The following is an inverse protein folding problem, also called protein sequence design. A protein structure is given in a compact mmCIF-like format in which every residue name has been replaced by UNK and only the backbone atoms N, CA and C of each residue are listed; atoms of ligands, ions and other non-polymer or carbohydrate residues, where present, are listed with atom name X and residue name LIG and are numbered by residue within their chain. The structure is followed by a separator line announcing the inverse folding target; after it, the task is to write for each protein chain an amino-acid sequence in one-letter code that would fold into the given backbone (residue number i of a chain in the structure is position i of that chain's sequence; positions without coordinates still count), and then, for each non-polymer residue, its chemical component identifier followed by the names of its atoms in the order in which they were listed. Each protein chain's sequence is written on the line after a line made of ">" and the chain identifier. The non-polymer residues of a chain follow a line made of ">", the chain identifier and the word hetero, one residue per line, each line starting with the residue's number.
data_IF_857894559903
#
_entry.id   IF_857894559903
#
_cell.length_a   1.000
_cell.length_b   1.000
_cell.length_c   1.000
_cell.angle_alpha   90.00
_cell.angle_beta   90.00
_cell.angle_gamma   90.00
#
_symmetry.space_group_name_H-M   'P 1'
#
loop_
_entity.id
_entity.type
_entity.pdbx_description
1 polymer ?
#
# COMPACT_ATOMS: atom_id res chain seq x y z
N UNK A 1 -2.77 11.40 91.51
CA UNK A 1 -2.82 10.95 90.23
C UNK A 1 -4.34 10.91 89.95
N UNK A 2 -4.81 11.26 89.32
CA UNK A 2 -6.29 11.26 88.69
C UNK A 2 -5.76 10.10 86.94
N UNK A 3 -6.48 9.08 86.65
CA UNK A 3 -6.48 8.73 85.42
C UNK A 3 -6.60 9.38 84.49
N UNK A 4 -5.99 9.29 82.94
CA UNK A 4 -6.07 10.01 81.57
C UNK A 4 -7.41 10.14 81.48
N UNK A 5 -8.11 9.21 81.84
CA UNK A 5 -9.44 8.59 81.15
C UNK A 5 -10.37 9.80 81.67
N UNK A 6 -9.85 11.09 82.40
CA UNK A 6 -11.43 11.57 83.24
C UNK A 6 -11.49 12.66 82.47
N UNK A 7 -10.08 13.30 81.55
CA UNK A 7 -10.45 14.52 80.75
C UNK A 7 -10.96 14.34 79.57
N UNK A 8 -11.29 13.05 78.76
CA UNK A 8 -12.06 12.43 77.73
C UNK A 8 -13.36 12.49 78.18
N UNK A 9 -14.49 12.65 79.42
CA UNK A 9 -15.53 12.67 79.48
C UNK A 9 -15.86 14.09 79.51
N UNK A 10 -15.44 15.16 80.17
CA UNK A 10 -15.45 16.48 80.33
C UNK A 10 -16.03 17.10 79.31
N UNK A 11 -15.13 16.94 77.76
CA UNK A 11 -15.39 17.75 76.90
C UNK A 11 -16.63 17.63 76.48
N UNK A 12 -17.40 18.65 76.10
CA UNK A 12 -18.61 18.83 75.06
C UNK A 12 -18.95 18.41 73.89
N UNK A 13 -18.80 17.22 73.84
CA UNK A 13 -18.72 16.71 72.42
C UNK A 13 -18.58 15.59 72.72
N UNK A 14 -18.16 14.72 73.81
CA UNK A 14 -17.26 13.54 74.29
C UNK A 14 -18.34 12.43 73.64
N UNK A 15 -19.57 13.03 74.16
CA UNK A 15 -20.95 12.36 73.58
C UNK A 15 -21.91 12.24 72.61
N UNK A 16 -20.96 13.40 71.43
CA UNK A 16 -21.75 13.01 70.42
C UNK A 16 -21.37 12.19 69.31
N UNK A 17 -22.12 10.79 68.64
CA UNK A 17 -22.49 10.31 67.69
C UNK A 17 -22.03 11.04 66.53
N UNK A 18 -20.20 10.68 66.11
CA UNK A 18 -19.97 11.49 64.65
C UNK A 18 -20.94 10.14 63.61
N UNK A 19 -20.82 11.12 62.69
CA UNK A 19 -21.30 10.50 61.00
C UNK A 19 -20.31 9.68 60.97
N UNK A 20 -19.97 8.30 60.99
CA UNK A 20 -18.91 7.76 60.23
C UNK A 20 -19.68 7.46 58.92
N UNK A 21 -18.19 8.13 58.14
CA UNK A 21 -18.65 7.84 56.27
C UNK A 21 -18.12 6.57 56.08
N UNK A 22 -18.81 6.01 55.42
CA UNK A 22 -18.60 4.83 55.38
C UNK A 22 -17.54 4.84 53.87
N UNK A 23 -16.55 3.92 53.81
CA UNK A 23 -15.13 4.26 53.39
C UNK A 23 -16.26 3.40 51.13
N UNK A 24 -16.63 4.79 50.30
CA UNK A 24 -16.25 3.99 49.38
C UNK A 24 -15.95 3.32 48.84
N UNK A 25 -16.96 2.12 48.25
CA UNK A 25 -16.84 0.38 48.25
C UNK A 25 -16.00 0.25 47.06
N UNK A 26 -15.67 1.25 46.30
CA UNK A 26 -14.65 1.82 45.06
C UNK A 26 -13.31 1.69 45.67
N UNK A 27 -13.06 2.07 46.70
CA UNK A 27 -11.65 2.98 47.00
C UNK A 27 -11.52 1.54 48.43
N UNK A 28 -12.35 1.32 49.30
CA UNK A 28 -12.21 0.21 49.97
C UNK A 28 -11.69 -1.01 49.69
N UNK A 29 -11.75 -1.29 48.26
CA UNK A 29 -11.11 -2.58 47.97
C UNK A 29 -9.92 -2.49 47.25
N UNK A 30 -8.73 -2.83 47.10
CA UNK A 30 -7.42 -2.82 46.85
C UNK A 30 -7.21 -3.22 45.63
N UNK A 31 -8.16 -4.18 45.80
CA UNK A 31 -8.45 -5.34 44.34
C UNK A 31 -8.91 -4.46 43.09
N UNK A 32 -10.17 -3.75 43.59
CA UNK A 32 -11.07 -3.05 42.82
C UNK A 32 -10.32 -2.49 41.82
N UNK A 33 -9.20 -1.30 43.32
CA UNK A 33 -8.72 -0.21 42.76
C UNK A 33 -7.46 -0.24 41.72
N UNK A 34 -7.22 -1.87 41.74
CA UNK A 34 -5.41 -1.94 40.87
C UNK A 34 -6.29 -2.37 39.59
N UNK A 35 -7.48 -3.37 39.47
CA UNK A 35 -8.33 -3.70 38.67
C UNK A 35 -8.23 -2.52 37.30
N UNK A 36 -9.22 -0.94 38.42
CA UNK A 36 -9.70 0.05 37.76
C UNK A 36 -8.17 0.59 37.43
N UNK A 37 -6.91 0.43 37.74
CA UNK A 37 -5.69 0.89 37.43
C UNK A 37 -5.37 0.16 36.35
N UNK A 38 -5.27 -0.97 35.89
CA UNK A 38 -5.17 -1.72 35.43
C UNK A 38 -5.58 -1.51 33.58
N UNK A 39 -6.90 -1.71 33.83
CA UNK A 39 -7.93 -0.97 32.34
C UNK A 39 -7.16 -0.03 32.06
N UNK A 40 -7.30 1.29 33.09
CA UNK A 40 -6.85 2.17 31.78
C UNK A 40 -5.59 2.39 31.44
N UNK A 41 -4.86 1.81 31.70
CA UNK A 41 -3.52 0.95 31.29
C UNK A 41 -3.39 0.38 30.39
N UNK A 42 -4.76 -0.67 30.09
CA UNK A 42 -4.52 -1.32 28.70
C UNK A 42 -5.73 -0.81 27.73
N UNK A 43 -6.08 0.28 28.29
CA UNK A 43 -6.94 0.81 27.46
C UNK A 43 -5.96 2.00 26.76
N UNK A 44 -5.24 2.69 27.44
CA UNK A 44 -4.27 3.19 27.22
C UNK A 44 -3.07 3.10 26.31
N UNK A 45 -2.94 1.71 26.49
CA UNK A 45 -2.13 0.71 25.54
C UNK A 45 -2.39 1.07 24.18
N UNK A 46 -3.70 0.37 24.22
CA UNK A 46 -4.57 -0.01 22.78
C UNK A 46 -4.64 0.76 22.23
N UNK A 47 -5.06 2.21 22.72
CA UNK A 47 -5.32 3.97 22.30
C UNK A 47 -3.77 4.27 21.24
N UNK A 48 -2.71 3.59 22.46
CA UNK A 48 -1.58 4.29 21.40
C UNK A 48 -1.05 3.47 20.15
N UNK A 49 -1.55 2.57 19.70
CA UNK A 49 -1.72 2.06 17.99
C UNK A 49 -2.40 3.16 17.29
N UNK A 50 -1.82 3.36 15.82
CA UNK A 50 -2.87 3.92 14.85
C UNK A 50 -4.05 2.45 15.14
N UNK A 51 -5.58 3.07 15.21
CA UNK A 51 -6.42 1.88 14.78
C UNK A 51 -6.21 1.09 13.26
N UNK A 52 -6.82 0.04 13.19
CA UNK A 52 -6.68 -0.64 11.83
C UNK A 52 -7.37 -0.04 10.85
N UNK A 53 -8.60 0.75 11.12
CA UNK A 53 -8.82 1.77 10.56
C UNK A 53 -7.57 2.90 9.80
N UNK A 54 -7.49 3.27 10.66
CA UNK A 54 -6.54 4.83 10.16
C UNK A 54 -5.16 4.00 9.68
N UNK A 55 -4.71 2.55 9.76
CA UNK A 55 -3.94 2.10 8.97
C UNK A 55 -3.73 1.93 7.91
N UNK A 56 -5.14 1.42 7.92
CA UNK A 56 -6.43 1.13 6.43
C UNK A 56 -6.33 2.67 5.48
N UNK A 57 -6.48 3.10 6.10
CA UNK A 57 -6.54 4.54 5.29
C UNK A 57 -5.47 5.31 4.96
N UNK A 58 -4.24 5.11 6.42
CA UNK A 58 -2.83 5.72 5.70
C UNK A 58 -2.15 5.12 4.58
N UNK A 59 -2.56 3.48 4.70
CA UNK A 59 -2.07 2.48 3.80
C UNK A 59 -2.62 3.11 2.52
N UNK A 60 -4.00 3.34 2.39
CA UNK A 60 -4.92 3.70 1.06
C UNK A 60 -4.44 4.83 0.97
N UNK A 61 -3.85 5.87 1.25
CA UNK A 61 -3.70 7.29 0.77
C UNK A 61 -1.85 7.35 0.49
N UNK A 62 -1.28 5.98 1.08
CA UNK A 62 0.27 6.33 0.53
C UNK A 62 -0.12 5.46 -1.41
N UNK A 63 -0.88 4.70 -1.32
CA UNK A 63 -0.87 3.72 -2.63
C UNK A 63 -1.35 4.34 -3.51
N UNK A 64 -2.41 5.63 -3.30
CA UNK A 64 -3.29 6.34 -3.69
C UNK A 64 -1.95 7.58 -4.69
N UNK A 65 -0.94 7.87 -3.94
CA UNK A 65 0.15 8.67 -4.31
C UNK A 65 0.71 7.78 -4.90
N UNK A 66 1.47 6.79 -4.50
CA UNK A 66 2.28 5.87 -5.45
C UNK A 66 1.86 5.18 -6.85
N UNK A 67 0.53 5.20 -6.46
CA UNK A 67 -0.05 4.78 -7.78
C UNK A 67 0.58 6.64 -9.12
N UNK A 68 -0.37 7.59 -8.52
CA UNK A 68 -0.26 8.28 -9.30
C UNK A 68 1.39 9.01 -9.61
N UNK A 69 2.35 8.52 -9.11
CA UNK A 69 4.07 8.78 -9.33
C UNK A 69 3.83 7.79 -10.39
N UNK A 70 3.80 6.46 -10.27
CA UNK A 70 4.16 5.27 -11.25
C UNK A 70 3.28 5.45 -12.86
N UNK A 71 2.27 5.96 -12.38
CA UNK A 71 1.47 6.34 -13.72
C UNK A 71 2.07 7.70 -14.66
N UNK A 72 2.25 8.60 -13.28
CA UNK A 72 3.54 10.12 -14.11
C UNK A 72 4.86 9.21 -14.92
N UNK A 73 5.45 8.45 -14.42
CA UNK A 73 6.85 8.22 -14.71
C UNK A 73 6.34 7.05 -16.06
N UNK A 74 5.43 5.55 -15.66
CA UNK A 74 5.32 5.35 -17.08
C UNK A 74 4.81 5.89 -18.14
N UNK A 75 3.98 6.77 -17.93
CA UNK A 75 4.04 7.58 -19.00
C UNK A 75 5.00 8.47 -19.74
N UNK A 76 5.93 9.29 -19.24
CA UNK A 76 7.23 9.82 -18.96
C UNK A 76 8.14 9.08 -19.98
N UNK A 77 8.14 7.54 -19.20
CA UNK A 77 9.12 6.75 -20.04
C UNK A 77 8.32 6.28 -21.45
N UNK A 78 6.94 6.28 -22.02
CA UNK A 78 6.51 6.29 -23.11
C UNK A 78 6.86 7.33 -24.21
N UNK A 79 6.79 8.33 -23.62
CA UNK A 79 7.60 9.82 -24.30
C UNK A 79 9.05 9.76 -24.19
N UNK A 80 9.58 8.97 -23.56
CA UNK A 80 10.95 9.05 -24.32
C UNK A 80 11.37 8.91 -25.26
N UNK A 81 12.54 8.99 -26.04
CA UNK A 81 12.85 9.40 -27.22
C UNK A 81 13.44 7.61 -27.92
N UNK A 82 13.83 7.41 -26.66
CA UNK A 82 14.23 5.36 -27.06
C UNK A 82 13.14 4.64 -27.33
N UNK A 83 12.04 5.12 -26.14
CA UNK A 83 10.83 4.20 -26.17
C UNK A 83 10.03 4.49 -27.36
N UNK A 84 10.16 5.61 -27.99
CA UNK A 84 9.38 6.50 -29.66
C UNK A 84 10.09 5.35 -30.64
N UNK A 85 11.98 5.09 -30.45
CA UNK A 85 12.39 4.36 -31.48
C UNK A 85 12.12 3.27 -31.17
N UNK A 86 12.04 2.34 -30.43
CA UNK A 86 11.79 1.11 -30.23
C UNK A 86 10.59 1.13 -30.69
N UNK A 87 9.13 1.35 -30.58
CA UNK A 87 8.21 1.35 -31.24
C UNK A 87 8.24 1.70 -32.43
N UNK A 88 8.70 2.64 -33.30
CA UNK A 88 9.12 2.28 -34.86
C UNK A 88 9.79 1.37 -35.20
N UNK A 89 10.61 0.89 -34.49
CA UNK A 89 11.25 -0.07 -35.05
C UNK A 89 10.50 -1.51 -35.33
N UNK A 90 9.29 -1.81 -33.88
CA UNK A 90 8.53 -2.61 -33.90
C UNK A 90 7.42 -2.62 -34.97
N UNK A 91 6.93 -1.39 -35.20
CA UNK A 91 6.07 -0.97 -36.52
C UNK A 91 6.88 -1.94 -38.01
N UNK A 92 7.90 -1.40 -37.88
CA UNK A 92 8.82 -1.68 -39.14
C UNK A 92 9.11 -3.12 -39.61
N UNK A 93 9.25 -3.81 -38.32
CA UNK A 93 9.34 -5.30 -38.44
C UNK A 93 7.39 -5.94 -38.73
N UNK A 94 7.04 -5.53 -37.71
CA UNK A 94 5.41 -6.31 -37.95
C UNK A 94 4.98 -5.77 -39.42
N UNK A 95 5.49 -4.81 -40.20
CA UNK A 95 5.19 -4.84 -41.18
C UNK A 95 5.80 -5.75 -42.51
N UNK A 96 6.76 -6.12 -42.09
CA UNK A 96 8.05 -6.79 -42.93
C UNK A 96 7.41 -8.14 -42.77
N UNK A 97 6.94 -8.43 -41.16
CA UNK A 97 6.60 -10.13 -41.24
C UNK A 97 5.17 -10.28 -42.34
N UNK A 98 4.40 -8.91 -41.88
CA UNK A 98 3.16 -8.75 -42.80
C UNK A 98 3.20 -9.19 -44.47
N UNK A 99 4.17 -8.33 -45.01
CA UNK A 99 4.86 -8.85 -46.28
C UNK A 99 4.93 -9.89 -46.41
N UNK A 100 5.97 -10.19 -45.56
CA UNK A 100 6.75 -12.09 -45.65
C UNK A 100 5.34 -12.83 -46.09
N UNK A 101 4.21 -12.58 -45.10
CA UNK A 101 3.11 -13.48 -45.08
C UNK A 101 2.69 -13.20 -46.41
N UNK A 102 2.27 -12.20 -47.09
CA UNK A 102 2.06 -12.34 -47.94
C UNK A 102 2.31 -12.75 -49.43
N UNK A 103 4.03 -12.53 -49.66
CA UNK A 103 4.24 -13.07 -50.48
C UNK A 103 4.09 -14.64 -50.30
N UNK A 104 4.38 -14.92 -48.92
CA UNK A 104 4.25 -16.98 -49.01
C UNK A 104 2.74 -17.25 -49.49
N UNK A 105 1.66 -16.09 -49.26
CA UNK A 105 0.52 -16.18 -49.53
C UNK A 105 0.08 -16.45 -50.80
N UNK A 106 1.12 -15.91 -51.91
CA UNK A 106 0.74 -15.79 -53.08
C UNK A 106 0.96 -16.60 -53.93
N UNK A 107 -0.09 -16.82 -54.76
CA UNK A 107 -0.33 -18.22 -55.75
C UNK A 107 1.48 -18.16 -56.41
N UNK A 108 1.85 -19.74 -56.22
CA UNK A 108 3.19 -20.03 -56.65
C UNK A 108 3.71 -19.83 -57.95
N UNK A 109 2.67 -19.45 -59.34
CA UNK A 109 2.93 -19.42 -60.90
C UNK A 109 3.55 -17.84 -60.46
N UNK A 110 3.35 -16.97 -59.78
CA UNK A 110 3.45 -15.43 -59.80
C UNK A 110 4.92 -16.05 -59.10
N UNK A 111 5.16 -16.46 -57.99
CA UNK A 111 6.75 -16.59 -57.76
C UNK A 111 7.24 -17.29 -58.44
N UNK A 112 7.04 -18.26 -59.14
CA UNK A 112 8.06 -18.90 -60.37
C UNK A 112 8.51 -17.96 -61.28
N UNK A 113 6.95 -17.38 -61.82
CA UNK A 113 7.22 -16.11 -63.01
C UNK A 113 8.52 -15.61 -62.08
N UNK A 114 8.36 -14.45 -60.87
CA UNK A 114 9.55 -13.63 -60.86
C UNK A 114 10.86 -14.65 -60.49
N UNK A 115 10.78 -15.58 -59.69
CA UNK A 115 12.39 -16.45 -60.22
C UNK A 115 12.79 -16.44 -61.54
N UNK A 116 11.99 -17.03 -62.37
CA UNK A 116 12.32 -16.62 -63.64
C UNK A 116 12.68 -15.61 -64.26
N UNK A 117 12.34 -14.39 -63.71
CA UNK A 117 12.43 -13.02 -64.44
C UNK A 117 13.76 -12.40 -63.45
N UNK A 118 14.18 -12.96 -62.51
CA UNK A 118 15.53 -12.79 -61.89
C UNK A 118 16.70 -13.56 -62.35
N UNK A 119 16.45 -14.65 -63.05
CA UNK A 119 17.77 -15.38 -63.73
C UNK A 119 17.65 -14.90 -64.69
N UNK A 120 16.76 -14.45 -65.63
CA UNK A 120 17.11 -14.04 -66.68
C UNK A 120 17.74 -12.45 -67.00
N UNK A 121 17.38 -11.92 -65.70
CA UNK A 121 18.55 -10.80 -65.83
C UNK A 121 20.08 -10.76 -65.58
N UNK A 122 19.94 -11.49 -64.32
CA UNK A 122 21.51 -11.76 -64.09
C UNK A 122 22.01 -12.58 -65.21
N UNK A 123 21.63 -13.60 -66.30
CA UNK A 123 22.09 -14.56 -67.45
C UNK A 123 21.84 -13.18 -68.40
N UNK A 124 21.33 -12.13 -68.13
CA UNK A 124 21.48 -11.34 -69.35
C UNK A 124 22.80 -10.17 -69.10
N UNK A 125 23.57 -10.16 -67.62
CA UNK A 125 24.45 -9.15 -67.41
C UNK A 125 25.60 -9.98 -67.60
N UNK A 126 25.67 -11.11 -67.89
CA UNK A 126 26.88 -12.14 -68.25
C UNK A 126 27.29 -11.98 -69.22
N UNK A 127 26.58 -11.68 -70.59
CA UNK A 127 26.84 -11.65 -71.82
C UNK A 127 26.90 -10.87 -72.41
N UNK A 128 28.08 -9.77 -71.57
CA UNK A 128 28.73 -8.41 -72.29
C UNK A 128 30.14 -8.27 -71.51
N UNK A 129 30.98 -9.37 -71.51
CA UNK A 129 32.09 -9.29 -71.71
C UNK A 129 32.94 -9.97 -73.06
#
# INVERSE_FOLDING_TARGET
>A
DLSPDYFSITSPGSHLIRPHKPLNPITASKSHQELHKELQMTHKRLDRGKTELQRALEKRKWEQRMKASRDQQEANKNTSPLHQELLKRQQRLENLEREEKSKQEEPEFLQVKERLRRTTVMDAGEKQV
#
